data_IF_354317762738
#
_entry.id   IF_354317762738
#
_cell.length_a   1.000
_cell.length_b   1.000
_cell.length_c   1.000
_cell.angle_alpha   90.00
_cell.angle_beta   90.00
_cell.angle_gamma   90.00
#
_symmetry.space_group_name_H-M   'P 1'
#
loop_
_entity.id
_entity.type
_entity.pdbx_description
1 polymer ?
#
# COMPACT_ATOMS: atom_id res chain seq x y z
N UNK A 1 25.14 -22.79 0.16
CA UNK A 1 23.85 -22.85 0.75
C UNK A 1 22.91 -21.92 0.32
N UNK A 2 21.83 -21.97 -0.57
CA UNK A 2 20.98 -21.36 -1.56
C UNK A 2 20.41 -20.60 -0.52
N UNK A 3 20.21 -19.18 -0.61
CA UNK A 3 19.29 -18.03 0.11
C UNK A 3 17.43 -18.59 -0.25
N UNK A 4 16.92 -19.13 0.46
CA UNK A 4 15.64 -19.17 -0.03
C UNK A 4 14.57 -18.46 -0.71
N UNK A 5 14.62 -18.63 -2.16
CA UNK A 5 13.73 -18.25 -3.32
C UNK A 5 12.10 -18.30 -2.10
N UNK A 6 11.74 -17.16 -1.54
CA UNK A 6 10.62 -16.86 -1.40
C UNK A 6 9.98 -16.63 -2.42
N UNK A 7 9.44 -17.28 -3.67
CA UNK A 7 8.80 -16.24 -4.69
C UNK A 7 7.58 -16.05 -4.55
N UNK A 8 7.66 -14.75 -3.98
CA UNK A 8 6.36 -13.78 -3.92
C UNK A 8 5.57 -13.42 -5.30
N UNK A 9 5.96 -14.76 -6.77
CA UNK A 9 5.22 -14.47 -7.71
C UNK A 9 4.02 -15.13 -7.20
N UNK A 10 3.31 -14.14 -7.83
CA UNK A 10 1.72 -14.12 -8.02
C UNK A 10 0.95 -14.11 -6.28
N UNK A 11 1.88 -12.93 -5.22
CA UNK A 11 1.36 -12.65 -3.94
C UNK A 11 0.39 -11.57 -4.54
N UNK A 12 -0.50 -11.24 -4.20
CA UNK A 12 -1.44 -9.98 -4.20
C UNK A 12 -1.31 -9.10 -3.17
N UNK A 13 -0.94 -8.13 -4.04
CA UNK A 13 -1.08 -6.40 -2.85
C UNK A 13 -1.76 -5.30 -3.03
N UNK A 14 -2.29 -5.40 -2.12
CA UNK A 14 -3.34 -3.97 -2.48
C UNK A 14 -2.71 -2.80 -1.57
N UNK A 15 -2.69 -1.43 -2.73
CA UNK A 15 -2.23 -0.44 -1.69
C UNK A 15 -2.89 0.57 -1.89
N UNK A 16 -2.90 1.05 -0.50
CA UNK A 16 -4.51 2.28 -0.44
C UNK A 16 -3.69 3.89 -0.62
N UNK A 17 -3.87 4.41 -2.04
CA UNK A 17 -3.29 5.58 -2.33
C UNK A 17 -2.36 5.52 -2.78
N UNK A 18 -2.16 4.13 -3.41
CA UNK A 18 -1.10 3.78 -4.54
C UNK A 18 -0.76 4.56 -5.66
N UNK A 19 -2.00 5.90 -6.13
CA UNK A 19 -1.74 6.34 -7.38
C UNK A 19 -0.72 7.33 -7.28
N UNK A 20 -0.29 7.74 -5.98
CA UNK A 20 1.30 8.62 -6.10
C UNK A 20 2.17 8.41 -4.89
N UNK A 21 2.99 9.44 -4.88
CA UNK A 21 4.02 9.88 -3.77
C UNK A 21 4.62 8.01 -3.49
N UNK A 22 4.55 7.83 -1.71
CA UNK A 22 5.08 6.46 -1.66
C UNK A 22 4.67 5.01 -2.17
N UNK A 23 3.06 5.57 -1.78
CA UNK A 23 2.16 4.67 -2.19
C UNK A 23 2.73 3.74 -3.93
N UNK A 24 3.12 4.44 -4.79
CA UNK A 24 3.09 4.62 -6.35
C UNK A 24 4.46 4.08 -6.19
N UNK A 25 5.50 4.43 -5.24
CA UNK A 25 6.60 3.40 -5.44
C UNK A 25 6.57 2.74 -4.67
N UNK A 26 5.87 2.20 -3.70
CA UNK A 26 6.04 0.85 -3.30
C UNK A 26 5.32 0.54 -3.92
N UNK A 27 4.20 0.08 -4.91
CA UNK A 27 3.86 -0.17 -5.86
C UNK A 27 4.50 -0.66 -7.37
N UNK A 28 5.17 -0.05 -7.29
CA UNK A 28 6.61 -0.25 -8.24
C UNK A 28 7.03 -1.35 -7.67
N UNK A 29 8.24 -1.06 -6.51
CA UNK A 29 9.00 -2.41 -6.29
C UNK A 29 8.39 -3.43 -5.76
N UNK A 30 7.38 -3.61 -5.22
CA UNK A 30 6.10 -5.08 -5.17
C UNK A 30 6.05 -5.55 -6.25
N UNK A 31 5.52 -5.10 -7.23
CA UNK A 31 5.61 -5.20 -8.84
C UNK A 31 6.94 -5.87 -9.31
N UNK A 32 7.98 -5.05 -8.98
CA UNK A 32 9.52 -5.64 -9.49
C UNK A 32 9.74 -6.93 -8.90
N UNK A 33 9.16 -7.03 -7.74
CA UNK A 33 9.41 -8.57 -7.33
C UNK A 33 8.70 -9.58 -7.45
N UNK A 34 7.92 -9.68 -8.71
CA UNK A 34 6.79 -9.99 -9.25
C UNK A 34 5.80 -10.60 -8.93
N UNK A 35 4.96 -9.70 -8.03
CA UNK A 35 3.67 -9.25 -6.74
C UNK A 35 2.46 -8.51 -8.35
N UNK A 36 1.42 -9.10 -8.02
CA UNK A 36 0.53 -8.30 -8.51
C UNK A 36 -0.03 -7.46 -7.69
N UNK A 37 -0.13 -6.17 -7.97
CA UNK A 37 -0.26 -4.83 -7.33
C UNK A 37 -1.69 -4.22 -7.70
N UNK A 38 -2.46 -4.07 -6.80
CA UNK A 38 -3.87 -3.34 -6.91
C UNK A 38 -3.70 -2.15 -6.04
N UNK A 39 -3.75 -1.43 -6.97
CA UNK A 39 -3.72 0.23 -7.18
C UNK A 39 -5.27 0.92 -6.24
N UNK A 40 -5.47 0.74 -5.41
CA UNK A 40 -6.57 1.61 -4.56
C UNK A 40 -6.46 2.97 -4.70
N UNK A 41 -7.00 3.31 -4.86
CA UNK A 41 -7.08 4.85 -4.94
C UNK A 41 -8.96 5.68 -5.55
N UNK A 42 -9.58 6.64 -4.96
CA UNK A 42 -11.05 7.21 -5.05
C UNK A 42 -11.22 7.61 -6.57
N UNK A 43 -10.10 8.02 -6.73
CA UNK A 43 -10.12 9.07 -8.16
C UNK A 43 -9.73 7.95 -9.56
N UNK A 44 -10.63 7.35 -10.26
CA UNK A 44 -10.44 6.76 -11.77
C UNK A 44 -9.72 7.08 -12.11
N UNK A 45 -9.44 8.17 -12.74
CA UNK A 45 -8.70 8.97 -13.63
C UNK A 45 -6.72 8.75 -13.75
N UNK A 46 -6.63 9.10 -12.61
CA UNK A 46 -5.37 9.47 -11.49
C UNK A 46 -4.76 7.59 -11.41
N UNK A 47 -6.12 6.99 -10.82
CA UNK A 47 -5.43 5.28 -10.79
C UNK A 47 -5.39 4.34 -12.04
N UNK A 48 -6.09 5.11 -13.23
CA UNK A 48 -5.54 4.40 -14.21
C UNK A 48 -4.15 4.66 -15.01
N UNK A 49 -3.84 6.21 -14.59
CA UNK A 49 -2.80 6.82 -14.80
C UNK A 49 -1.86 5.82 -14.55
N UNK A 50 -1.83 5.77 -13.32
CA UNK A 50 -0.81 4.90 -12.09
C UNK A 50 -0.52 3.76 -12.78
N UNK A 51 -1.84 3.18 -12.94
CA UNK A 51 -1.84 1.36 -13.41
C UNK A 51 -0.97 1.74 -14.65
N UNK A 52 -1.17 2.43 -15.60
CA UNK A 52 -0.55 2.51 -17.39
C UNK A 52 0.37 2.64 -17.38
N UNK A 53 1.13 3.43 -15.79
CA UNK A 53 2.77 3.70 -15.63
C UNK A 53 3.74 2.55 -15.19
N UNK A 54 2.46 1.50 -14.49
CA UNK A 54 3.63 0.32 -13.91
C UNK A 54 3.23 -0.53 -15.25
N UNK A 55 2.38 -0.44 -15.85
CA UNK A 55 2.28 -2.25 -16.83
C UNK A 55 2.85 -1.95 -18.03
N UNK A 56 3.10 -0.20 -18.39
CA UNK A 56 4.24 -0.06 -19.49
C UNK A 56 5.82 -0.73 -18.51
N UNK A 57 5.78 -0.95 -17.07
CA UNK A 57 7.46 -0.87 -16.96
C UNK A 57 7.44 -2.57 -16.49
N UNK A 58 6.68 -3.30 -17.35
CA UNK A 58 5.84 -4.56 -16.67
C UNK A 58 5.56 -5.61 -15.99
N UNK A 59 4.87 -4.59 -14.59
CA UNK A 59 4.63 -4.62 -13.93
C UNK A 59 2.91 -5.29 -13.73
N UNK A 60 2.47 -6.18 -13.34
CA UNK A 60 0.71 -6.82 -13.19
C UNK A 60 0.38 -5.86 -12.38
N UNK A 61 -0.37 -4.73 -13.13
CA UNK A 61 -1.02 -3.79 -12.38
C UNK A 61 -2.37 -4.01 -12.43
N UNK A 62 -3.63 -3.42 -11.30
CA UNK A 62 -5.01 -3.16 -11.90
C UNK A 62 -5.34 -2.00 -10.75
N UNK A 63 -6.23 -1.28 -11.21
CA UNK A 63 -7.30 -0.02 -10.37
C UNK A 63 -7.79 -1.56 -9.66
N UNK A 64 -8.03 -0.19 -8.44
CA UNK A 64 -9.19 -0.56 -7.60
C UNK A 64 -10.01 0.32 -7.11
N UNK A 65 -11.20 0.99 -7.01
CA UNK A 65 -11.95 1.80 -6.26
C UNK A 65 -11.92 1.52 -5.01
N UNK A 66 -11.23 2.61 -4.04
CA UNK A 66 -11.28 2.88 -2.67
C UNK A 66 -11.26 3.54 -2.18
N UNK A 67 -12.45 4.37 -1.87
CA UNK A 67 -12.65 5.59 -0.87
C UNK A 67 -12.36 4.91 0.76
N UNK A 68 -11.61 5.16 1.40
CA UNK A 68 -11.72 4.73 2.69
C UNK A 68 -12.86 5.61 4.00
N UNK A 69 -13.33 6.31 3.30
CA UNK A 69 -14.00 6.96 4.14
C UNK A 69 -15.94 6.37 3.48
N UNK A 70 -15.44 5.79 2.81
CA UNK A 70 -17.11 4.81 2.48
C UNK A 70 -16.77 3.61 2.61
N UNK A 71 -17.66 3.27 3.50
CA UNK A 71 -17.80 1.84 3.60
C UNK A 71 -18.43 0.54 2.26
N UNK A 72 -19.67 1.42 1.65
CA UNK A 72 -19.57 0.74 0.25
C UNK A 72 -18.71 0.19 -0.58
N UNK A 73 -17.79 1.27 -0.92
CA UNK A 73 -16.43 1.15 -1.73
C UNK A 73 -15.30 0.34 -1.11
N UNK A 74 -15.25 0.16 0.43
CA UNK A 74 -14.42 -1.14 0.89
C UNK A 74 -15.14 -2.52 0.92
N UNK A 75 -16.04 -2.51 1.04
CA UNK A 75 -17.34 -3.66 1.35
C UNK A 75 -17.00 -4.36 -0.78
N UNK A 76 -16.88 -3.52 -1.53
CA UNK A 76 -16.93 -3.82 -2.93
C UNK A 76 -15.25 -4.09 -3.83
N UNK A 77 -14.85 -3.38 -2.86
CA UNK A 77 -13.22 -3.54 -3.79
C UNK A 77 -12.88 -4.97 -2.41
N UNK A 78 -13.21 -5.82 -1.41
CA UNK A 78 -12.67 -6.69 -0.54
C UNK A 78 -13.73 -7.80 -1.35
N UNK A 79 -14.73 -7.56 -2.62
CA UNK A 79 -15.55 -8.45 -3.04
C UNK A 79 -14.81 -8.35 -4.63
N UNK A 80 -14.35 -7.31 -4.78
CA UNK A 80 -13.15 -7.74 -6.11
C UNK A 80 -12.20 -8.73 -6.07
N UNK A 81 -11.85 -8.11 -5.11
CA UNK A 81 -10.12 -9.20 -4.83
C UNK A 81 -10.80 -10.21 -4.74
N UNK A 82 -11.50 -10.71 -4.00
CA UNK A 82 -11.99 -12.22 -3.90
C UNK A 82 -12.21 -12.99 -4.92
N UNK A 83 -13.45 -11.77 -5.64
CA UNK A 83 -13.89 -12.70 -7.10
C UNK A 83 -12.66 -13.22 -8.32
N UNK A 84 -11.60 -11.76 -7.83
CA UNK A 84 -10.41 -11.51 -9.20
C UNK A 84 -9.53 -12.52 -8.96
N UNK A 85 -9.04 -12.54 -7.60
CA UNK A 85 -8.01 -13.51 -7.39
C UNK A 85 -7.85 -14.05 -6.13
N UNK A 86 -9.15 -14.57 -5.60
CA UNK A 86 -9.38 -15.70 -4.10
C UNK A 86 -9.26 -15.37 -3.03
N UNK A 87 -8.11 -14.35 -3.07
CA UNK A 87 -7.44 -13.78 -1.81
C UNK A 87 -6.39 -12.28 -1.84
N UNK A 88 -6.11 -11.94 -0.73
CA UNK A 88 -5.28 -11.09 -0.60
C UNK A 88 -4.05 -11.42 0.52
N UNK A 89 -2.86 -11.50 -0.11
CA UNK A 89 -1.59 -11.52 0.64
C UNK A 89 -1.10 -10.16 1.08
N UNK A 90 -0.98 -8.92 0.82
CA UNK A 90 -0.92 -7.65 1.49
C UNK A 90 -1.65 -7.17 1.51
N UNK A 91 -1.88 -6.16 2.48
CA UNK A 91 -2.43 -4.80 2.43
C UNK A 91 -1.73 -3.68 2.93
N UNK A 92 -1.17 -2.32 1.87
CA UNK A 92 -0.48 -2.01 2.53
C UNK A 92 -1.76 -0.16 2.68
N UNK A 93 -1.80 0.03 3.76
CA UNK A 93 -2.51 1.33 4.70
C UNK A 93 -1.83 2.79 4.30
N UNK A 94 -1.56 2.94 3.10
CA UNK A 94 -0.58 4.41 2.40
C UNK A 94 -2.14 5.22 2.39
N UNK A 95 -3.09 5.25 2.12
CA UNK A 95 -3.92 6.60 2.03
C UNK A 95 -3.73 7.59 3.20
N UNK A 96 -3.05 8.80 3.01
CA UNK A 96 -3.14 9.88 3.95
C UNK A 96 -4.30 10.75 3.75
N UNK A 97 -4.94 11.41 4.89
CA UNK A 97 -5.57 12.36 4.47
C UNK A 97 -5.23 13.71 5.78
N UNK A 98 -4.82 14.51 4.40
CA UNK A 98 -3.94 15.90 4.88
C UNK A 98 -5.94 16.30 5.52
N UNK A 99 -5.96 16.74 6.27
CA UNK A 99 -7.30 17.33 7.51
C UNK A 99 -6.66 18.79 6.75
N UNK A 100 -7.23 19.44 6.12
CA UNK A 100 -6.94 20.87 5.85
C UNK A 100 -7.36 21.75 7.22
N UNK A 101 -6.50 22.18 8.19
CA UNK A 101 -6.86 23.04 9.40
C UNK A 101 -5.61 23.65 10.13
N UNK A 102 -4.36 22.65 10.08
CA UNK A 102 -3.41 23.60 10.39
C UNK A 102 -2.55 23.27 9.78
N UNK A 103 -1.10 24.31 9.51
CA UNK A 103 0.15 23.71 9.19
C UNK A 103 0.22 22.89 10.04
N UNK A 104 0.93 21.66 9.47
CA UNK A 104 1.53 20.69 10.37
C UNK A 104 2.09 21.62 11.24
N UNK A 105 1.72 21.71 12.87
CA UNK A 105 1.73 22.04 14.12
C UNK A 105 3.53 21.57 13.89
N UNK A 106 4.61 22.47 14.01
CA UNK A 106 5.75 22.10 14.15
C UNK A 106 5.61 21.02 15.66
N UNK A 107 6.07 19.41 14.83
CA UNK A 107 5.15 18.97 16.61
C UNK A 107 7.01 19.22 16.96
N UNK A 108 7.36 19.66 17.83
CA UNK A 108 8.96 19.42 18.79
C UNK A 108 9.31 18.35 18.89
N UNK A 109 9.02 17.31 18.04
CA UNK A 109 9.36 15.86 18.48
C UNK A 109 10.34 16.08 16.93
N UNK A 110 11.68 16.48 17.00
CA UNK A 110 13.12 16.69 16.29
C UNK A 110 13.19 14.83 15.30
N UNK A 111 12.20 14.36 14.85
CA UNK A 111 12.12 13.30 13.63
C UNK A 111 12.79 13.92 12.35
N UNK A 112 13.53 14.94 12.19
CA UNK A 112 13.92 15.02 11.04
C UNK A 112 14.96 16.11 11.72
N UNK A 113 16.13 15.97 11.30
CA UNK A 113 17.30 16.93 11.60
C UNK A 113 16.70 17.72 10.29
N UNK A 114 17.10 19.23 10.74
CA UNK A 114 16.21 20.01 9.79
C UNK A 114 17.28 20.80 8.97
N UNK A 115 18.21 20.03 8.53
CA UNK A 115 19.56 19.81 7.70
C UNK A 115 19.72 19.06 6.81
N UNK A 116 19.08 17.85 6.29
CA UNK A 116 19.22 16.97 5.50
C UNK A 116 17.84 17.03 4.63
N UNK A 117 17.90 16.69 3.32
CA UNK A 117 16.91 17.45 2.10
C UNK A 117 15.82 15.77 2.39
N UNK A 118 14.66 15.93 2.44
CA UNK A 118 14.06 14.75 2.68
C UNK A 118 13.56 14.04 1.80
N UNK A 119 14.50 12.56 2.19
CA UNK A 119 14.71 11.32 1.48
C UNK A 119 13.44 11.29 0.07
N UNK A 120 13.88 10.68 -1.31
CA UNK A 120 12.93 10.14 -2.28
C UNK A 120 12.00 9.83 -1.60
N UNK A 121 10.82 9.53 -2.01
CA UNK A 121 9.94 8.89 -1.88
C UNK A 121 10.10 7.07 -1.93
N UNK A 122 11.45 6.77 -2.93
CA UNK A 122 11.48 5.55 -2.82
C UNK A 122 12.39 5.20 -1.73
N UNK A 123 13.30 5.93 -1.12
CA UNK A 123 13.50 5.75 0.16
C UNK A 123 12.72 4.87 1.70
N UNK A 124 11.56 5.78 1.81
CA UNK A 124 10.52 5.39 2.29
C UNK A 124 9.53 3.61 1.91
N UNK A 125 9.61 4.15 0.85
CA UNK A 125 8.89 2.85 -0.19
C UNK A 125 9.84 1.51 0.38
N UNK A 126 10.94 1.31 -0.06
CA UNK A 126 12.15 0.28 0.64
C UNK A 126 11.81 -0.54 1.84
N UNK A 127 11.27 0.47 2.53
CA UNK A 127 11.64 0.01 4.62
C UNK A 127 10.28 -0.43 3.89
N UNK A 128 9.12 -0.18 3.85
CA UNK A 128 7.53 -0.82 3.55
C UNK A 128 7.35 -2.12 2.51
N UNK A 129 8.48 -1.76 1.77
CA UNK A 129 8.23 -2.89 0.61
C UNK A 129 9.26 -3.81 1.43
N UNK A 130 10.67 -3.81 2.54
CA UNK A 130 11.53 -4.71 3.12
C UNK A 130 10.58 -5.42 4.06
N UNK A 131 9.53 -4.88 4.79
CA UNK A 131 8.77 -5.34 5.84
C UNK A 131 7.73 -6.44 5.23
N UNK A 132 7.25 -5.75 4.14
CA UNK A 132 5.64 -6.41 3.16
C UNK A 132 6.34 -7.99 3.02
N UNK A 133 7.38 -8.02 2.32
CA UNK A 133 8.19 -9.47 2.05
C UNK A 133 8.59 -10.42 3.14
N UNK A 134 8.46 -9.83 4.12
CA UNK A 134 9.55 -10.77 4.82
C UNK A 134 8.99 -12.08 4.65
N UNK A 135 9.41 -13.41 5.09
CA UNK A 135 8.60 -14.62 5.59
C UNK A 135 7.48 -14.87 6.50
N UNK A 136 6.65 -15.65 6.36
CA UNK A 136 5.40 -15.51 6.91
C UNK A 136 6.22 -16.07 8.91
N UNK A 137 6.85 -16.20 8.75
CA UNK A 137 7.60 -16.31 10.54
C UNK A 137 8.28 -15.14 10.67
N UNK A 138 7.26 -13.49 10.13
CA UNK A 138 8.38 -12.20 9.98
C UNK A 138 7.14 -11.84 11.51
N UNK A 139 7.52 -10.83 11.88
CA UNK A 139 6.78 -9.55 13.44
C UNK A 139 5.41 -10.23 12.22
N UNK A 140 4.49 -10.54 12.86
CA UNK A 140 3.01 -10.94 12.71
C UNK A 140 2.24 -9.44 13.35
N UNK A 141 1.95 -8.29 12.83
CA UNK A 141 1.22 -7.08 13.48
C UNK A 141 -0.03 -7.53 13.34
N UNK A 142 -0.54 -7.77 14.82
CA UNK A 142 -1.93 -8.23 14.96
C UNK A 142 -2.50 -6.77 15.22
N UNK A 143 -3.71 -6.37 14.15
CA UNK A 143 -4.68 -5.29 14.17
C UNK A 143 -5.06 -5.60 15.72
N UNK A 144 -5.36 -4.25 16.44
CA UNK A 144 -6.18 -3.91 17.66
C UNK A 144 -7.37 -3.00 16.80
N UNK A 145 -8.83 -3.63 16.80
CA UNK A 145 -9.52 -3.35 16.40
C UNK A 145 -10.59 -2.87 17.42
N UNK A 146 -10.67 -1.53 17.40
CA UNK A 146 -11.47 -0.91 18.90
C UNK A 146 -12.96 -1.05 18.61
N UNK A 147 -13.02 -1.34 17.51
CA UNK A 147 -14.95 -1.96 17.62
C UNK A 147 -15.37 -3.39 17.64
N UNK A 148 -14.37 -4.26 18.10
CA UNK A 148 -14.35 -5.49 18.17
C UNK A 148 -15.43 -6.43 19.30
N UNK A 149 -15.00 -5.19 20.42
CA UNK A 149 -15.11 -4.94 21.97
C UNK A 149 -16.00 -4.88 22.53
N UNK A 150 -17.50 -4.55 21.59
CA UNK A 150 -18.87 -4.18 22.07
C UNK A 150 -19.61 -4.98 21.41
N UNK A 151 -19.89 -6.16 21.07
CA UNK A 151 -21.22 -6.54 21.00
C UNK A 151 -21.74 -8.01 22.16
N UNK A 152 -22.75 -7.80 22.83
CA UNK A 152 -23.25 -8.56 24.02
C UNK A 152 -23.29 -10.06 23.87
#
# INVERSE_FOLDING_TARGET
MALNSTSFQNAIALITGGNKGIGFEVARQLGEEGLVVLIAARDKIRGEEAVCILNNENIQAKWIELDVTKQETIDNAAHQVLNDYGRLDILINNAGILLEGEPPRLARTDMNDNNKAYPPPSHAARVIVHYATLPDDGPSGKFFDSQKDEMP
#
